data_IF_421146560666
#
_entry.id   IF_421146560666
#
_cell.length_a   1.000
_cell.length_b   1.000
_cell.length_c   1.000
_cell.angle_alpha   90.00
_cell.angle_beta   90.00
_cell.angle_gamma   90.00
#
_symmetry.space_group_name_H-M   'P 1'
#
loop_
_entity.id
_entity.type
_entity.pdbx_description
1 polymer ?
#
# COMPACT_ATOMS: atom_id res chain seq x y z
N UNK A 1 0.96 -8.54 -16.04
CA UNK A 1 1.26 -8.41 -14.37
C UNK A 1 1.19 -7.10 -14.37
N UNK A 2 1.93 -5.73 -14.90
CA UNK A 2 1.45 -4.32 -14.31
C UNK A 2 -0.10 -4.11 -14.74
N UNK A 3 -0.74 -4.66 -15.19
CA UNK A 3 -2.32 -3.96 -15.06
C UNK A 3 -2.80 -4.57 -13.83
N UNK A 4 -2.41 -6.52 -13.48
CA UNK A 4 -2.91 -6.94 -12.42
C UNK A 4 -2.35 -6.20 -10.85
N UNK A 5 -0.80 -5.74 -10.96
CA UNK A 5 -0.20 -4.89 -9.60
C UNK A 5 -0.85 -3.86 -9.73
N UNK A 6 -1.32 -2.82 -11.02
CA UNK A 6 -2.22 -1.64 -10.76
C UNK A 6 -3.21 -1.74 -10.12
N UNK A 7 -4.44 -2.59 -10.29
CA UNK A 7 -5.69 -3.10 -9.58
C UNK A 7 -5.03 -3.42 -8.29
N UNK A 8 -4.40 -4.26 -7.84
CA UNK A 8 -4.10 -4.57 -6.52
C UNK A 8 -3.46 -3.06 -5.77
N UNK A 9 -2.53 -2.26 -6.01
CA UNK A 9 -2.03 -1.00 -5.64
C UNK A 9 -3.07 -0.32 -5.84
N UNK A 10 -4.44 0.05 -6.18
CA UNK A 10 -5.15 1.42 -5.39
C UNK A 10 -5.85 0.32 -4.55
N UNK A 11 -5.87 -0.73 -4.31
CA UNK A 11 -6.85 -1.47 -3.09
C UNK A 11 -5.78 -1.34 -1.94
N UNK A 12 -4.10 -1.57 -2.08
CA UNK A 12 -3.69 -2.18 -0.82
C UNK A 12 -3.09 -0.71 -0.64
N UNK A 13 -2.70 -0.19 -1.35
CA UNK A 13 -1.98 1.59 -1.37
C UNK A 13 -3.05 2.48 -0.44
N UNK A 14 -4.53 1.99 -1.25
CA UNK A 14 -5.29 3.20 0.02
C UNK A 14 -5.20 2.43 1.56
N UNK A 15 -5.26 1.16 1.47
CA UNK A 15 -5.52 0.34 3.19
C UNK A 15 -3.91 0.91 3.91
N UNK A 16 -3.00 0.93 3.27
CA UNK A 16 -1.20 1.47 3.75
C UNK A 16 -1.34 2.37 4.16
N UNK A 17 -1.67 3.75 3.09
CA UNK A 17 -1.54 4.65 3.64
C UNK A 17 -2.77 5.25 4.61
N UNK A 18 -4.28 4.65 4.92
CA UNK A 18 -5.08 4.87 5.85
C UNK A 18 -4.21 3.99 7.28
N UNK A 19 -3.73 2.57 7.04
CA UNK A 19 -3.19 2.10 7.97
C UNK A 19 -1.52 3.27 9.13
N UNK A 20 -0.98 3.40 8.09
CA UNK A 20 0.24 4.50 8.38
C UNK A 20 -0.47 6.11 8.58
N UNK A 21 -1.48 6.56 8.59
CA UNK A 21 -2.20 7.73 8.98
C UNK A 21 -2.16 7.17 10.35
N UNK A 22 -3.32 6.07 10.43
CA UNK A 22 -3.92 6.06 12.18
C UNK A 22 -2.59 5.83 13.08
N UNK A 23 -1.34 4.86 12.38
CA UNK A 23 -0.46 4.67 13.56
C UNK A 23 0.25 5.97 14.54
N UNK A 24 0.47 6.57 12.99
CA UNK A 24 0.89 8.40 12.96
C UNK A 24 -0.24 9.03 14.29
N UNK A 25 -1.25 8.84 14.03
CA UNK A 25 -2.30 9.55 15.06
C UNK A 25 -1.83 8.90 16.59
N UNK A 26 -1.83 7.77 16.55
CA UNK A 26 -2.14 7.17 17.86
C UNK A 26 -0.83 7.48 18.03
N UNK A 27 0.19 7.73 17.85
CA UNK A 27 1.45 8.33 18.15
C UNK A 27 0.94 9.81 19.00
N UNK A 28 0.17 10.52 18.70
CA UNK A 28 -0.12 12.02 18.81
C UNK A 28 0.41 12.85 18.26
N UNK A 29 0.83 12.13 16.68
CA UNK A 29 1.11 13.68 16.26
C UNK A 29 -0.01 14.29 14.91
N UNK A 30 -0.56 14.95 15.33
CA UNK A 30 -1.42 15.83 14.49
C UNK A 30 -1.16 16.88 13.23
N UNK A 31 0.30 16.88 13.48
CA UNK A 31 0.77 17.88 12.35
C UNK A 31 0.58 17.59 11.23
N UNK A 32 0.20 18.69 10.29
CA UNK A 32 -0.68 18.56 8.75
C UNK A 32 1.06 17.55 8.53
N UNK A 33 1.90 18.09 8.34
CA UNK A 33 3.18 17.08 7.79
C UNK A 33 3.77 15.94 8.30
N UNK A 34 3.29 15.70 9.24
CA UNK A 34 3.46 13.96 9.42
C UNK A 34 2.39 12.95 9.29
N UNK A 35 0.89 13.72 9.15
CA UNK A 35 0.67 12.79 8.42
C UNK A 35 0.59 12.49 6.88
N UNK A 36 0.69 14.00 6.19
CA UNK A 36 1.44 13.97 4.56
C UNK A 36 2.23 12.92 4.54
N UNK A 37 3.32 12.72 5.14
CA UNK A 37 4.49 12.12 5.39
C UNK A 37 4.74 11.14 5.87
N UNK A 38 3.37 10.40 6.72
CA UNK A 38 2.79 9.11 6.71
C UNK A 38 1.77 8.69 5.83
N UNK A 39 1.33 9.22 4.94
CA UNK A 39 0.60 8.75 3.92
C UNK A 39 1.15 8.60 2.61
N UNK A 40 2.12 9.57 2.18
CA UNK A 40 3.21 9.11 1.09
C UNK A 40 4.40 7.83 1.95
N UNK A 41 4.13 7.43 2.75
CA UNK A 41 5.57 6.42 3.29
C UNK A 41 4.65 5.16 3.17
N UNK A 42 3.04 5.46 3.62
CA UNK A 42 2.05 4.29 3.48
C UNK A 42 2.27 3.79 1.76
N UNK A 43 2.22 4.90 1.11
CA UNK A 43 1.97 4.69 -0.39
C UNK A 43 3.04 3.91 -1.07
N UNK A 44 4.21 4.55 -0.50
CA UNK A 44 5.63 4.04 -0.87
C UNK A 44 5.90 2.10 -0.26
N UNK A 45 5.27 1.82 0.54
CA UNK A 45 6.07 0.69 0.58
C UNK A 45 4.86 -0.39 0.32
N UNK A 46 3.42 0.38 0.16
CA UNK A 46 2.29 -0.59 -0.85
C UNK A 46 2.72 -0.72 -2.00
N UNK A 47 3.96 -0.03 -3.00
CA UNK A 47 4.56 -0.23 -4.22
C UNK A 47 4.73 -1.75 -4.32
N UNK A 48 5.79 -2.34 -3.19
CA UNK A 48 6.32 -3.52 -3.24
C UNK A 48 5.52 -4.41 -3.09
N UNK A 49 4.63 -4.39 -2.23
CA UNK A 49 3.62 -5.08 -1.51
C UNK A 49 2.54 -5.50 -2.59
N UNK A 50 2.16 -4.63 -3.59
CA UNK A 50 1.17 -4.80 -4.61
C UNK A 50 1.80 -5.64 -5.98
N UNK A 51 3.09 -5.36 -6.20
CA UNK A 51 3.90 -6.01 -7.11
C UNK A 51 4.54 -7.94 -6.58
N UNK A 52 4.50 -8.04 -5.51
CA UNK A 52 4.81 -9.13 -4.41
C UNK A 52 3.22 -10.09 -4.88
N UNK A 53 1.91 -9.50 -4.05
CA UNK A 53 0.81 -10.07 -4.02
C UNK A 53 0.27 -10.29 -5.76
N UNK A 54 0.60 -9.44 -6.71
CA UNK A 54 0.05 -9.59 -8.23
C UNK A 54 1.11 -10.59 -8.87
N UNK A 55 1.70 -10.89 -7.82
CA UNK A 55 3.41 -12.03 -8.74
C UNK A 55 2.53 -13.21 -8.11
N UNK A 56 2.18 -13.76 -6.62
CA UNK A 56 1.67 -14.59 -6.56
C UNK A 56 -0.05 -14.82 -7.07
N UNK A 57 -0.18 -13.91 -7.27
CA UNK A 57 -1.92 -14.54 -8.03
C UNK A 57 -1.87 -14.60 -9.46
N UNK A 58 -0.85 -13.98 -9.80
CA UNK A 58 -0.38 -14.51 -11.74
C UNK A 58 -0.12 -16.04 -12.01
N UNK A 59 1.31 -16.16 -10.70
CA UNK A 59 1.20 -17.64 -10.34
C UNK A 59 0.51 -18.46 -9.97
N UNK A 60 -0.94 -18.01 -8.69
CA UNK A 60 -2.37 -19.05 -9.08
C UNK A 60 -3.12 -19.22 -9.82
N UNK A 61 -3.44 -18.15 -10.78
CA UNK A 61 -4.05 -18.48 -12.16
C UNK A 61 -3.77 -18.74 -13.27
N UNK A 62 -2.45 -18.90 -13.16
CA UNK A 62 -1.90 -19.89 -14.33
C UNK A 62 -0.99 -20.67 -13.72
N UNK A 63 -0.75 -21.51 -13.03
CA UNK A 63 -0.89 -22.83 -12.61
C UNK A 63 0.06 -23.08 -14.28
N UNK A 64 1.48 -23.50 -14.19
CA UNK A 64 2.20 -24.09 -15.27
C UNK A 64 2.27 -25.62 -15.08
#
# INVERSE_FOLDING_TARGET
MLKLAAMIYIVVGSMFAGSFVVATLTLGRMEAVSISVAAVLGALTALPVAWLIAAKLNRSIRPA
#
